data_IF_503261877858
#
_entry.id   IF_503261877858
#
_cell.length_a   1.000
_cell.length_b   1.000
_cell.length_c   1.000
_cell.angle_alpha   90.00
_cell.angle_beta   90.00
_cell.angle_gamma   90.00
#
_symmetry.space_group_name_H-M   'P 1'
#
loop_
_entity.id
_entity.type
_entity.pdbx_description
1 polymer ?
#
# COMPACT_ATOMS: atom_id res chain seq x y z
N UNK A 1 11.95 24.77 -26.76
CA UNK A 1 12.94 24.36 -25.67
C UNK A 1 12.04 22.99 -25.29
N UNK A 2 13.15 21.46 -25.08
CA UNK A 2 12.69 20.40 -24.61
C UNK A 2 12.45 20.20 -23.22
N UNK A 3 11.06 20.25 -23.31
CA UNK A 3 10.61 19.87 -21.50
C UNK A 3 11.37 19.16 -21.00
N UNK A 4 12.22 19.07 -19.82
CA UNK A 4 13.86 18.39 -19.59
C UNK A 4 12.13 17.34 -18.28
N UNK A 5 12.88 15.94 -18.59
CA UNK A 5 11.81 15.17 -17.89
C UNK A 5 12.48 15.14 -16.02
N UNK A 6 11.46 15.02 -15.49
CA UNK A 6 11.52 14.93 -13.96
C UNK A 6 11.88 13.73 -13.57
N UNK A 7 13.25 13.34 -12.89
CA UNK A 7 12.93 11.81 -11.97
C UNK A 7 13.14 12.76 -10.94
N UNK A 8 12.77 11.61 -10.03
CA UNK A 8 12.64 11.37 -8.64
C UNK A 8 13.15 10.11 -7.53
N UNK A 9 13.28 10.19 -6.71
CA UNK A 9 13.37 8.82 -5.80
C UNK A 9 12.93 9.04 -4.85
N UNK A 10 13.06 8.01 -3.28
CA UNK A 10 12.81 8.00 -2.25
C UNK A 10 14.15 7.67 -0.83
N UNK A 11 14.49 8.23 -0.14
CA UNK A 11 15.02 7.42 1.01
C UNK A 11 14.41 6.77 1.96
N UNK A 12 14.73 5.67 2.00
CA UNK A 12 13.64 4.77 3.15
C UNK A 12 14.59 4.55 4.08
N UNK A 13 15.88 5.34 4.51
CA UNK A 13 16.83 4.49 5.61
C UNK A 13 16.24 4.85 7.01
N UNK A 14 15.24 5.86 7.05
CA UNK A 14 14.28 6.15 7.98
C UNK A 14 13.09 4.91 8.17
N UNK A 15 13.16 3.85 7.73
CA UNK A 15 12.02 2.93 7.84
C UNK A 15 12.43 1.46 7.79
N UNK A 16 13.88 1.10 8.44
CA UNK A 16 14.61 0.37 8.28
C UNK A 16 13.48 -1.57 8.34
N UNK A 17 12.45 -1.50 8.76
CA UNK A 17 11.20 -2.53 9.55
C UNK A 17 10.06 -2.63 8.47
N UNK A 18 10.07 -1.57 7.36
CA UNK A 18 8.57 -1.15 6.66
C UNK A 18 8.41 -2.65 6.09
N UNK A 19 7.03 -2.62 6.17
CA UNK A 19 6.44 -3.49 5.70
C UNK A 19 5.03 -2.57 4.70
N UNK A 20 5.49 -3.40 3.28
CA UNK A 20 4.35 -3.07 2.48
C UNK A 20 3.39 -4.82 2.19
N UNK A 21 1.86 -3.99 2.48
CA UNK A 21 0.96 -5.12 2.36
C UNK A 21 0.41 -4.63 1.04
N UNK A 22 0.11 -5.82 -0.24
CA UNK A 22 -0.68 -5.38 -0.88
C UNK A 22 -2.19 -6.59 -0.91
N UNK A 23 -3.20 -6.07 -1.13
CA UNK A 23 -4.94 -7.26 -1.28
C UNK A 23 -5.21 -6.56 -1.73
N UNK A 24 -6.07 -7.85 -2.23
CA UNK A 24 -7.47 -7.40 -3.05
C UNK A 24 -8.90 -8.19 -2.67
N UNK A 25 -10.15 -7.56 -3.21
CA UNK A 25 -11.00 -8.04 -3.38
C UNK A 25 -11.82 -8.03 -4.80
N UNK A 26 -12.26 -9.48 -5.47
CA UNK A 26 -12.56 -9.55 -6.32
C UNK A 26 -14.22 -10.45 -6.38
N UNK A 27 -14.80 -9.36 -7.37
CA UNK A 27 -16.23 -9.71 -7.40
C UNK A 27 -16.22 -11.11 -8.17
N UNK A 28 -17.05 -12.27 -7.66
CA UNK A 28 -17.41 -13.52 -8.05
C UNK A 28 -18.65 -13.55 -8.37
N UNK A 29 -19.67 -12.79 -7.37
CA UNK A 29 -21.15 -13.14 -7.23
C UNK A 29 -21.99 -11.34 -7.38
N UNK A 30 -23.05 -11.20 -8.20
CA UNK A 30 -23.45 -9.76 -8.34
C UNK A 30 -23.51 -9.55 -6.86
N UNK A 31 -24.11 -10.22 -5.54
CA UNK A 31 -23.99 -9.65 -4.23
C UNK A 31 -22.54 -9.09 -3.74
N UNK A 32 -21.31 -9.87 -4.25
CA UNK A 32 -20.15 -9.07 -4.02
C UNK A 32 -20.16 -7.98 -4.35
N UNK A 33 -20.31 -6.92 -4.77
CA UNK A 33 -20.68 -5.78 -5.18
C UNK A 33 -20.76 -4.71 -3.90
N UNK A 34 -22.08 -5.04 -3.31
CA UNK A 34 -22.08 -4.85 -1.76
C UNK A 34 -21.31 -4.95 -0.74
N UNK A 35 -21.00 -6.24 -0.92
CA UNK A 35 -19.59 -6.61 -0.05
C UNK A 35 -18.33 -5.79 0.11
N UNK A 36 -18.10 -5.67 -1.51
CA UNK A 36 -16.84 -4.61 -1.52
C UNK A 36 -17.15 -2.89 -1.43
N UNK A 37 -18.65 -2.68 -1.78
CA UNK A 37 -19.47 -1.44 -1.35
C UNK A 37 -19.01 -1.02 0.62
N UNK A 38 -19.11 -2.28 0.96
CA UNK A 38 -19.29 -2.23 2.59
C UNK A 38 -17.82 -2.24 3.38
N UNK A 39 -16.77 -2.69 2.82
CA UNK A 39 -15.18 -2.73 2.65
C UNK A 39 -14.73 -1.59 2.55
N UNK A 40 -14.94 -0.55 1.64
CA UNK A 40 -14.06 0.42 1.15
C UNK A 40 -15.10 1.76 2.24
N UNK A 41 -16.10 1.30 2.57
CA UNK A 41 -16.79 2.09 3.66
C UNK A 41 -15.71 1.95 5.10
N UNK A 42 -15.26 0.86 5.13
CA UNK A 42 -14.95 0.65 6.39
C UNK A 42 -13.29 1.12 6.21
N UNK A 43 -12.21 1.49 4.83
CA UNK A 43 -11.51 2.08 4.46
C UNK A 43 -11.30 3.13 5.18
N UNK A 44 -12.37 3.93 4.56
CA UNK A 44 -12.32 5.34 4.47
C UNK A 44 -12.37 5.95 6.02
N UNK A 45 -12.92 4.85 7.47
CA UNK A 45 -13.08 5.45 8.42
C UNK A 45 -11.45 4.89 9.14
N UNK A 46 -10.77 4.03 8.68
CA UNK A 46 -9.18 3.64 8.79
C UNK A 46 -8.77 5.31 7.85
N UNK A 47 -8.21 5.19 7.19
CA UNK A 47 -8.09 6.87 6.04
C UNK A 47 -8.08 7.80 7.13
N UNK A 48 -9.39 8.15 7.74
CA UNK A 48 -9.85 9.48 8.50
C UNK A 48 -9.02 8.94 10.14
N UNK A 49 -8.96 8.06 10.23
CA UNK A 49 -8.34 7.91 11.50
C UNK A 49 -7.51 6.44 11.11
N UNK A 50 -6.10 6.90 11.05
CA UNK A 50 -5.08 5.53 10.63
C UNK A 50 -4.25 5.67 12.11
N UNK A 51 -4.40 4.07 11.90
CA UNK A 51 -3.66 3.53 13.09
C UNK A 51 -2.41 3.48 13.36
N UNK A 52 -1.72 3.39 14.47
CA UNK A 52 -0.45 3.70 14.86
C UNK A 52 0.24 2.86 13.77
N UNK A 53 1.35 3.26 13.14
CA UNK A 53 2.99 2.84 12.58
C UNK A 53 1.65 2.41 10.80
N UNK A 54 0.62 2.58 10.34
CA UNK A 54 0.00 3.25 8.80
C UNK A 54 0.30 4.58 8.65
N UNK A 55 1.94 4.36 7.86
CA UNK A 55 2.12 5.31 7.16
C UNK A 55 1.41 6.23 5.69
N UNK A 56 0.79 5.13 5.20
CA UNK A 56 0.22 5.45 3.65
C UNK A 56 -0.85 4.30 3.83
N UNK A 57 -1.89 4.83 2.86
CA UNK A 57 -3.32 3.75 2.46
C UNK A 57 -3.51 4.05 0.94
N UNK A 58 -3.28 3.52 -0.33
CA UNK A 58 -4.09 4.06 -1.61
C UNK A 58 -4.75 2.71 -2.02
N UNK A 59 -5.87 3.09 -2.87
CA UNK A 59 -7.26 1.91 -3.29
C UNK A 59 -6.93 2.00 -4.93
N UNK A 60 -6.86 1.23 -5.74
CA UNK A 60 -6.18 0.78 -6.99
C UNK A 60 -7.24 -0.07 -7.61
N UNK A 61 -7.88 -0.01 -8.92
CA UNK A 61 -8.28 -0.90 -9.71
C UNK A 61 -7.70 -1.83 -10.34
N UNK A 62 -7.70 -3.00 -10.18
CA UNK A 62 -7.29 -3.84 -11.19
C UNK A 62 -8.07 -4.48 -12.08
N UNK A 63 -9.28 -4.63 -12.24
CA UNK A 63 -10.41 -4.88 -12.98
C UNK A 63 -11.20 -3.97 -12.54
N UNK A 64 -12.49 -3.80 -13.41
CA UNK A 64 -13.97 -3.23 -12.52
C UNK A 64 -14.68 -4.10 -11.95
N UNK A 65 -14.09 -5.40 -11.44
CA UNK A 65 -14.60 -6.47 -10.11
C UNK A 65 -13.45 -7.07 -9.51
N UNK A 66 -12.54 -5.90 -9.47
CA UNK A 66 -11.23 -6.35 -8.90
C UNK A 66 -10.57 -4.77 -8.27
N UNK A 67 -10.69 -4.22 -6.78
CA UNK A 67 -10.30 -3.24 -6.34
C UNK A 67 -9.30 -4.30 -5.34
N UNK A 68 -7.43 -3.01 -5.44
CA UNK A 68 -7.03 -3.52 -4.78
C UNK A 68 -6.59 -2.41 -3.98
N UNK A 69 -5.94 -2.61 -2.56
CA UNK A 69 -5.32 -1.65 -1.38
C UNK A 69 -4.01 -1.87 -1.14
N UNK A 70 -2.90 -0.86 -1.19
CA UNK A 70 -1.46 -1.07 -0.71
C UNK A 70 -1.36 -0.56 0.68
N UNK A 71 -1.22 -0.96 1.27
CA UNK A 71 -0.32 -0.31 2.68
C UNK A 71 0.70 0.05 2.95
N UNK A 72 1.10 1.12 3.55
CA UNK A 72 2.63 1.03 4.02
C UNK A 72 3.13 1.43 5.46
N UNK A 73 3.57 0.54 5.95
CA UNK A 73 3.64 0.10 7.46
C UNK A 73 5.30 0.22 7.89
N UNK A 74 4.79 1.32 9.21
CA UNK A 74 6.01 1.54 9.76
C UNK A 74 7.05 0.06 10.48
N UNK A 75 6.49 -1.24 10.53
CA UNK A 75 6.97 -2.62 10.93
C UNK A 75 5.63 -3.42 11.30
N UNK A 76 5.91 -4.40 11.06
CA UNK A 76 5.40 -5.77 11.27
C UNK A 76 4.59 -5.64 12.36
N UNK A 77 5.11 -4.97 13.33
CA UNK A 77 4.28 -5.38 14.97
C UNK A 77 3.09 -4.59 15.13
N UNK A 78 3.02 -3.09 14.25
CA UNK A 78 2.05 -2.14 14.22
C UNK A 78 1.06 -2.62 12.92
N UNK A 79 1.21 -3.51 11.95
CA UNK A 79 0.48 -4.09 11.46
C UNK A 79 -0.61 -5.58 11.95
N UNK A 80 0.76 -5.63 12.50
CA UNK A 80 0.07 -7.23 13.24
C UNK A 80 -1.16 -6.89 14.54
N UNK A 81 -0.69 -5.56 15.58
CA UNK A 81 -1.20 -4.74 16.52
C UNK A 81 -2.62 -4.70 15.67
N UNK A 82 -2.65 -3.84 14.51
CA UNK A 82 -4.01 -3.21 13.61
C UNK A 82 -4.80 -4.54 13.68
N UNK A 83 -4.01 -5.43 12.69
CA UNK A 83 -5.07 -6.56 12.62
C UNK A 83 -5.96 -7.72 13.54
N UNK A 84 -5.69 -7.08 14.59
CA UNK A 84 -5.84 -8.19 15.83
C UNK A 84 -7.00 -7.49 16.57
N UNK A 85 -6.67 -6.49 16.34
CA UNK A 85 -7.41 -4.90 17.17
C UNK A 85 -9.20 -4.49 16.17
N UNK A 86 -10.32 -4.09 16.55
CA UNK A 86 -10.79 -3.73 16.59
C UNK A 86 -10.90 -2.58 15.68
N UNK A 87 -11.79 -2.56 14.57
CA UNK A 87 -12.52 -3.26 14.32
C UNK A 87 -11.89 -4.18 12.83
N UNK A 88 -10.62 -4.67 12.78
CA UNK A 88 -10.11 -4.92 11.62
C UNK A 88 -10.34 -6.62 12.35
N UNK A 89 -10.37 -6.98 13.42
CA UNK A 89 -10.75 -8.75 13.77
C UNK A 89 -11.71 -8.82 13.61
N UNK A 90 -13.09 -7.90 13.94
CA UNK A 90 -14.39 -8.29 13.66
C UNK A 90 -14.76 -8.52 11.94
N UNK A 91 -13.93 -7.40 11.09
CA UNK A 91 -14.24 -7.70 9.51
C UNK A 91 -13.55 -9.13 9.25
N UNK A 92 -13.15 -9.58 9.93
CA UNK A 92 -11.55 -11.18 9.21
C UNK A 92 -12.77 -12.01 9.32
N UNK A 93 -13.10 -12.10 10.56
CA UNK A 93 -13.98 -12.74 11.44
C UNK A 93 -15.28 -13.26 10.46
N UNK A 94 -16.01 -12.05 10.23
CA UNK A 94 -17.62 -11.90 9.36
C UNK A 94 -17.08 -12.17 7.92
N UNK A 95 -15.98 -12.37 7.48
CA UNK A 95 -16.00 -12.22 5.82
C UNK A 95 -15.30 -13.71 5.74
N UNK A 96 -14.62 -14.22 7.00
CA UNK A 96 -14.36 -15.99 7.10
C UNK A 96 -15.58 -16.83 7.26
N UNK A 97 -16.43 -16.01 7.79
CA UNK A 97 -17.85 -16.83 8.06
C UNK A 97 -18.94 -17.31 6.60
N UNK A 98 -19.17 -15.90 5.73
CA UNK A 98 -19.26 -15.51 4.58
C UNK A 98 -18.80 -14.55 3.93
N UNK A 99 -18.01 -14.67 2.67
CA UNK A 99 -17.12 -13.79 2.11
C UNK A 99 -18.47 -12.43 1.44
N UNK A 100 -20.14 -13.00 1.51
CA UNK A 100 -20.43 -12.41 0.46
C UNK A 100 -20.66 -12.47 -0.79
N UNK A 101 -20.12 -13.29 -1.45
CA UNK A 101 -19.99 -13.76 -2.81
C UNK A 101 -18.60 -12.45 -3.50
N UNK A 102 -17.54 -12.26 -2.38
CA UNK A 102 -16.27 -11.50 -3.11
C UNK A 102 -15.15 -12.77 -2.82
N UNK A 103 -13.95 -12.92 -3.34
CA UNK A 103 -13.21 -13.05 -3.23
C UNK A 103 -11.84 -12.44 -2.45
N UNK A 104 -11.07 -12.86 -2.07
CA UNK A 104 -10.01 -11.90 -0.73
C UNK A 104 -8.33 -12.42 -1.25
N UNK A 105 -7.57 -11.58 -1.57
CA UNK A 105 -5.95 -12.24 -1.50
C UNK A 105 -5.84 -11.03 -0.42
N UNK A 106 -4.00 -11.61 -0.35
CA UNK A 106 -2.89 -10.75 0.89
C UNK A 106 -1.70 -11.11 -0.27
N UNK A 107 -1.07 -9.97 -0.05
CA UNK A 107 0.73 -10.35 -0.21
C UNK A 107 1.39 -9.36 0.61
N UNK A 108 2.17 -9.69 1.45
CA UNK A 108 3.00 -9.13 2.16
C UNK A 108 4.46 -9.05 1.57
N UNK A 109 5.28 -7.44 1.73
CA UNK A 109 6.40 -7.68 1.37
C UNK A 109 7.57 -7.18 2.53
N UNK A 110 7.97 -7.64 3.01
CA UNK A 110 9.34 -6.75 3.72
C UNK A 110 10.32 -6.18 3.31
N UNK A 111 10.93 -4.91 4.05
CA UNK A 111 11.90 -3.73 3.64
C UNK A 111 12.97 -4.43 2.67
N UNK A 112 13.32 -5.18 2.71
CA UNK A 112 14.76 -5.48 2.04
C UNK A 112 14.40 -5.38 0.50
N UNK A 113 15.18 -4.57 -0.79
CA UNK A 113 15.46 -4.75 -2.05
C UNK A 113 14.47 -3.84 -2.17
N UNK A 114 13.56 -2.74 -1.36
CA UNK A 114 12.88 -2.01 -1.57
C UNK A 114 13.30 -0.82 -2.26
N UNK A 115 12.34 -0.18 -3.29
CA UNK A 115 13.49 0.92 -3.97
C UNK A 115 12.25 1.93 -4.98
N UNK A 116 12.87 2.71 -5.39
CA UNK A 116 11.46 3.34 -6.53
C UNK A 116 12.50 4.59 -6.75
N UNK A 117 11.77 4.82 -8.30
CA UNK A 117 11.55 5.91 -9.14
C UNK A 117 10.37 6.35 -9.58
N UNK A 118 10.19 7.72 -9.68
CA UNK A 118 9.50 8.45 -10.59
C UNK A 118 9.63 9.52 -11.16
N UNK A 119 9.07 9.19 -12.62
CA UNK A 119 9.47 10.11 -13.82
C UNK A 119 8.35 10.94 -14.24
N UNK A 120 8.15 12.26 -14.48
CA UNK A 120 7.30 12.68 -14.68
C UNK A 120 6.07 12.75 -14.04
N UNK A 121 6.19 12.42 -12.52
CA UNK A 121 4.62 12.09 -11.97
C UNK A 121 4.37 13.82 -11.27
N UNK A 122 3.12 13.76 -11.61
CA UNK A 122 2.23 15.06 -11.03
C UNK A 122 2.40 15.65 -9.42
N UNK A 123 2.35 14.38 -8.62
CA UNK A 123 2.57 14.63 -7.58
C UNK A 123 3.61 13.09 -6.69
N UNK A 124 3.63 13.55 -5.71
CA UNK A 124 4.09 12.07 -4.28
C UNK A 124 2.97 11.29 -4.80
N UNK A 125 3.69 9.49 -5.08
CA UNK A 125 2.62 8.20 -4.94
C UNK A 125 3.83 7.50 -4.31
N UNK A 126 2.78 6.09 -3.38
CA UNK A 126 3.81 5.33 -3.02
C UNK A 126 4.22 5.54 -2.12
N UNK A 127 6.11 5.14 -2.11
CA UNK A 127 6.77 5.61 -0.84
C UNK A 127 7.28 7.00 -0.58
N UNK A 128 6.81 8.10 -1.87
CA UNK A 128 7.12 9.71 -2.27
C UNK A 128 5.74 10.05 -1.13
N UNK A 129 4.70 9.44 -0.85
CA UNK A 129 3.93 9.73 0.04
C UNK A 129 4.68 10.39 1.80
N UNK A 130 5.23 9.14 1.62
CA UNK A 130 6.02 9.58 3.00
C UNK A 130 7.42 10.17 3.42
N UNK A 131 8.03 9.15 2.77
CA UNK A 131 9.51 8.94 2.39
C UNK A 131 10.58 10.05 1.71
N UNK A 132 11.26 10.84 2.25
CA UNK A 132 12.11 12.33 1.69
C UNK A 132 12.64 11.97 0.19
N UNK A 133 11.89 12.81 -0.25
CA UNK A 133 13.09 12.85 -1.88
C UNK A 133 13.98 12.70 -1.99
N UNK A 134 14.71 11.87 -2.88
CA UNK A 134 16.18 11.63 -3.47
C UNK A 134 16.28 11.79 -5.13
N UNK A 135 17.25 12.94 -5.22
CA UNK A 135 17.53 12.77 -6.43
C UNK A 135 18.28 11.17 -7.11
N UNK A 136 17.81 10.84 -7.89
CA UNK A 136 18.64 9.29 -8.79
C UNK A 136 19.53 9.83 -9.72
N UNK A 137 20.64 10.46 -9.09
CA UNK A 137 21.96 10.69 -9.86
C UNK A 137 23.10 9.49 -8.74
N UNK A 138 24.16 9.17 -9.89
CA UNK A 138 25.74 8.60 -9.05
C UNK A 138 24.75 7.16 -9.20
N UNK A 139 24.84 6.79 -7.49
CA UNK A 139 24.68 5.17 -7.48
C UNK A 139 22.90 4.70 -7.31
N UNK A 140 22.28 6.43 -7.91
CA UNK A 140 20.51 6.32 -7.53
C UNK A 140 20.41 5.63 -9.15
N UNK A 141 20.75 5.31 -9.88
CA UNK A 141 20.55 5.86 -11.12
C UNK A 141 19.46 4.51 -12.00
N UNK A 142 20.12 3.17 -11.14
CA UNK A 142 19.13 2.06 -11.83
C UNK A 142 18.87 1.61 -9.98
N UNK A 143 17.97 0.52 -10.45
CA UNK A 143 17.41 -0.11 -9.43
C UNK A 143 18.00 -0.61 -8.06
N UNK A 144 19.30 -1.94 -8.69
CA UNK A 144 20.21 -2.28 -8.17
C UNK A 144 21.11 -1.53 -7.25
N UNK A 145 21.40 -0.18 -7.57
CA UNK A 145 21.84 0.81 -7.16
C UNK A 145 21.18 1.17 -5.62
N UNK A 146 19.77 1.75 -5.77
CA UNK A 146 18.99 2.52 -5.56
C UNK A 146 18.67 1.31 -4.43
N UNK A 147 18.49 0.11 -4.34
CA UNK A 147 18.28 -1.12 -3.47
C UNK A 147 19.91 -1.30 -2.56
N UNK A 148 21.18 -0.83 -3.33
CA UNK A 148 22.05 -1.28 -2.05
C UNK A 148 22.14 -0.13 -1.64
N UNK A 149 22.25 1.09 -1.73
CA UNK A 149 22.31 1.93 -1.32
C UNK A 149 21.28 2.86 0.19
N UNK A 150 20.52 1.59 0.55
CA UNK A 150 19.20 2.07 1.78
C UNK A 150 19.75 0.57 2.94
#
# INVERSE_FOLDING_TARGET
>A
MQASVTRRSVDLSAYPDLVVIILGFRVRRLRGIAAVLGIGKGLRQVEANPPEGLLWSEQFLFALNHVGIRQYWRDLESLEAFTRSEPHSRWWRDFLRDSGGAGFWHESYSRKGMEAVYIDMPGPVGFGRFAPERKPTGPFMSARQRMAAD
#
